data_IF_818978908928
#
_entry.id   IF_818978908928
#
_cell.length_a   1.000
_cell.length_b   1.000
_cell.length_c   1.000
_cell.angle_alpha   90.00
_cell.angle_beta   90.00
_cell.angle_gamma   90.00
#
_symmetry.space_group_name_H-M   'P 1'
#
loop_
_entity.id
_entity.type
_entity.pdbx_description
1 polymer ?
#
# COMPACT_ATOMS: atom_id res chain seq x y z
N UNK A 1 -16.90 18.99 -9.96
CA UNK A 1 -16.26 18.05 -11.22
C UNK A 1 -14.76 18.67 -11.69
N UNK A 2 -14.82 19.67 -12.05
CA UNK A 2 -13.40 19.75 -12.43
C UNK A 2 -12.41 19.96 -11.30
N UNK A 3 -12.75 20.05 -10.20
CA UNK A 3 -12.12 20.65 -9.01
C UNK A 3 -11.53 18.96 -8.40
N UNK A 4 -12.52 18.00 -8.47
CA UNK A 4 -12.49 16.45 -8.08
C UNK A 4 -11.02 16.05 -9.50
N UNK A 5 -11.04 16.13 -10.63
CA UNK A 5 -10.71 15.88 -11.39
C UNK A 5 -8.96 16.29 -11.36
N UNK A 6 -8.75 17.45 -10.56
CA UNK A 6 -7.51 18.36 -10.81
C UNK A 6 -6.91 17.82 -8.88
N UNK A 7 -7.98 17.31 -8.51
CA UNK A 7 -7.58 17.17 -7.11
C UNK A 7 -6.42 15.38 -7.37
N UNK A 8 -7.38 15.16 -8.07
CA UNK A 8 -6.72 13.55 -8.43
C UNK A 8 -5.06 13.76 -9.29
N UNK A 9 -5.37 14.55 -10.26
CA UNK A 9 -4.21 14.86 -11.02
C UNK A 9 -3.02 15.16 -10.05
N UNK A 10 -3.11 16.10 -8.75
CA UNK A 10 -2.29 16.87 -8.14
C UNK A 10 -1.85 15.58 -7.16
N UNK A 11 -2.92 14.90 -6.98
CA UNK A 11 -2.60 13.28 -5.60
C UNK A 11 -1.13 12.12 -6.74
N UNK A 12 -0.97 12.16 -8.22
CA UNK A 12 -0.70 11.25 -9.05
C UNK A 12 0.46 11.86 -9.61
N UNK A 13 0.13 13.09 -9.74
CA UNK A 13 1.51 13.78 -10.96
C UNK A 13 2.62 13.70 -10.32
N UNK A 14 3.11 14.10 -9.26
CA UNK A 14 4.02 14.24 -8.01
C UNK A 14 4.66 12.80 -8.40
N UNK A 15 3.66 11.60 -8.31
CA UNK A 15 4.70 10.08 -8.36
C UNK A 15 5.26 10.14 -9.63
N UNK A 16 4.70 10.45 -10.71
CA UNK A 16 4.72 10.07 -11.91
C UNK A 16 6.07 10.78 -12.79
N UNK A 17 6.12 12.70 -12.22
CA UNK A 17 7.41 12.74 -12.47
C UNK A 17 8.80 12.24 -11.58
N UNK A 18 8.28 12.33 -10.68
CA UNK A 18 9.70 11.11 -9.45
C UNK A 18 9.74 9.96 -10.22
N UNK A 19 9.00 9.41 -10.68
CA UNK A 19 9.14 8.42 -11.56
C UNK A 19 10.11 8.82 -13.23
N UNK A 20 9.52 9.94 -13.61
CA UNK A 20 9.98 10.20 -14.46
C UNK A 20 11.56 11.04 -14.48
N UNK A 21 12.10 11.51 -13.48
CA UNK A 21 13.20 11.57 -12.89
C UNK A 21 13.89 10.30 -12.89
N UNK A 22 13.48 9.62 -12.13
CA UNK A 22 14.63 8.31 -12.08
C UNK A 22 14.69 7.82 -13.73
N UNK A 23 13.78 7.82 -14.28
CA UNK A 23 14.47 7.33 -15.92
C UNK A 23 15.25 8.39 -16.88
N UNK A 24 15.04 9.69 -16.21
CA UNK A 24 15.87 10.73 -17.19
C UNK A 24 16.91 10.30 -16.66
N UNK A 25 17.36 10.09 -15.46
CA UNK A 25 18.90 10.04 -14.64
C UNK A 25 19.00 9.00 -14.75
N UNK A 26 18.38 7.92 -14.95
CA UNK A 26 18.81 6.25 -16.06
C UNK A 26 19.65 6.24 -17.42
N UNK A 27 18.62 7.10 -18.19
CA UNK A 27 18.86 7.72 -19.56
C UNK A 27 20.31 8.31 -19.57
N UNK A 28 20.20 9.33 -18.83
CA UNK A 28 21.73 10.21 -18.47
C UNK A 28 22.78 9.33 -17.90
N UNK A 29 22.94 7.99 -18.26
CA UNK A 29 23.99 7.12 -16.96
C UNK A 29 24.16 8.23 -15.65
N UNK A 30 23.51 8.59 -15.38
CA UNK A 30 23.92 9.23 -13.64
C UNK A 30 23.60 8.01 -13.10
N UNK A 31 22.87 6.78 -12.73
CA UNK A 31 22.54 5.43 -12.38
C UNK A 31 23.05 4.56 -13.27
N UNK A 32 24.42 3.61 -12.66
CA UNK A 32 24.39 2.74 -12.88
C UNK A 32 23.57 1.48 -11.99
N UNK A 33 23.70 0.08 -12.84
CA UNK A 33 22.46 -1.07 -12.11
C UNK A 33 23.33 -1.49 -10.97
N UNK A 34 24.35 -1.00 -10.55
CA UNK A 34 25.01 -1.64 -9.09
C UNK A 34 24.59 -0.78 -7.92
N UNK A 35 24.60 0.71 -8.28
CA UNK A 35 24.23 1.85 -7.86
C UNK A 35 22.51 1.58 -7.52
N UNK A 36 22.12 1.64 -8.30
CA UNK A 36 20.34 1.01 -8.59
C UNK A 36 19.79 -0.23 -7.36
N UNK A 37 21.11 -1.15 -7.19
CA UNK A 37 20.50 -2.18 -6.69
C UNK A 37 21.21 -1.95 -5.61
N UNK A 38 22.04 -1.41 -4.68
CA UNK A 38 22.62 -0.73 -3.64
C UNK A 38 21.25 0.02 -3.17
N UNK A 39 21.57 0.77 -3.57
CA UNK A 39 19.90 2.03 -3.59
C UNK A 39 18.51 0.63 -2.96
N UNK A 40 18.26 0.02 -3.92
CA UNK A 40 16.87 -0.37 -3.64
C UNK A 40 16.67 -1.03 -2.47
N UNK A 41 18.09 -1.87 -2.37
CA UNK A 41 18.44 -2.78 -1.08
C UNK A 41 18.38 -2.01 0.66
N UNK A 42 19.03 -0.66 0.09
CA UNK A 42 18.82 0.40 1.24
C UNK A 42 17.86 0.88 1.64
N UNK A 43 17.05 1.02 0.51
CA UNK A 43 15.56 1.94 0.41
C UNK A 43 14.95 0.29 1.26
N UNK A 44 14.65 -0.87 0.88
CA UNK A 44 13.91 -1.84 1.49
C UNK A 44 14.27 -1.91 2.78
N UNK A 45 15.34 -2.05 3.12
CA UNK A 45 16.34 -2.38 4.80
C UNK A 45 15.71 -1.34 5.70
N UNK A 46 16.02 -0.30 5.39
CA UNK A 46 15.92 0.55 6.02
C UNK A 46 14.34 1.71 6.07
N UNK A 47 14.70 2.09 4.69
CA UNK A 47 13.48 3.08 4.61
C UNK A 47 12.52 2.99 4.97
N UNK A 48 12.11 1.46 3.82
CA UNK A 48 10.23 0.89 4.06
C UNK A 48 10.12 0.25 5.52
N UNK A 49 11.76 -0.26 6.39
CA UNK A 49 10.88 -0.20 7.72
C UNK A 49 10.88 0.67 8.73
N UNK A 50 11.95 1.77 8.46
CA UNK A 50 11.44 3.14 9.40
C UNK A 50 9.48 3.60 8.88
N UNK A 51 9.19 3.58 7.79
CA UNK A 51 8.04 4.06 7.30
C UNK A 51 6.58 3.07 7.56
N UNK A 52 7.09 1.89 7.69
CA UNK A 52 6.33 0.63 8.54
C UNK A 52 6.23 1.02 10.60
N UNK A 53 7.61 1.12 10.59
CA UNK A 53 7.36 1.42 12.28
C UNK A 53 6.67 2.53 12.18
N UNK A 54 7.22 3.81 11.83
CA UNK A 54 6.39 5.21 11.77
C UNK A 54 4.80 5.32 12.17
N UNK A 55 4.49 4.68 10.58
CA UNK A 55 2.81 4.44 10.09
C UNK A 55 2.48 3.39 11.55
N UNK A 56 2.49 2.56 11.81
CA UNK A 56 1.89 2.09 12.77
C UNK A 56 2.03 2.94 14.43
N UNK A 57 3.37 3.55 14.62
CA UNK A 57 3.39 4.35 15.75
C UNK A 57 2.62 5.67 15.95
N UNK A 58 2.52 5.96 15.05
CA UNK A 58 1.81 7.34 15.09
C UNK A 58 0.10 6.97 14.84
N UNK A 59 -0.52 6.14 14.60
CA UNK A 59 -1.62 5.31 15.19
C UNK A 59 -2.38 6.55 16.37
N UNK A 60 -3.68 6.75 16.67
CA UNK A 60 -4.20 7.65 17.71
C UNK A 60 -4.17 6.63 19.00
N UNK A 61 -4.25 5.23 18.69
CA UNK A 61 -4.96 4.16 19.58
C UNK A 61 -5.47 3.29 18.74
N UNK A 62 -5.19 2.04 20.07
CA UNK A 62 -5.78 0.32 19.30
C UNK A 62 -7.37 0.09 19.65
N UNK A 63 -7.11 1.39 20.93
CA UNK A 63 -8.84 1.50 21.32
C UNK A 63 -10.09 2.41 20.39
N UNK A 64 -9.65 3.10 19.74
CA UNK A 64 -10.68 3.96 18.87
C UNK A 64 -10.55 3.28 17.33
N UNK A 65 -9.95 2.35 17.16
CA UNK A 65 -10.19 1.13 16.06
C UNK A 65 -12.02 0.45 16.29
N UNK A 66 -12.79 0.90 16.09
CA UNK A 66 -14.19 0.25 15.43
C UNK A 66 -14.13 -1.08 15.10
N UNK A 67 -13.94 -2.05 15.93
CA UNK A 67 -14.09 -3.65 15.84
C UNK A 67 -14.88 -4.07 14.40
N UNK A 68 -15.50 -3.22 14.27
CA UNK A 68 -16.45 -3.92 12.98
C UNK A 68 -15.76 -3.27 11.95
N UNK A 69 -15.52 -1.99 11.68
CA UNK A 69 -14.34 -1.46 10.64
C UNK A 69 -13.10 -2.61 10.55
N UNK A 70 -12.55 -2.87 11.33
CA UNK A 70 -11.37 -3.10 11.49
C UNK A 70 -11.82 -4.84 10.74
N UNK A 71 -12.53 -5.64 11.21
CA UNK A 71 -12.94 -6.79 10.91
C UNK A 71 -13.63 -6.76 9.03
N UNK A 72 -14.42 -5.79 8.65
CA UNK A 72 -14.52 -5.51 7.56
C UNK A 72 -13.39 -5.26 6.25
N UNK A 73 -12.61 -4.48 7.11
CA UNK A 73 -10.92 -4.20 6.45
C UNK A 73 -10.29 -5.61 6.00
N UNK A 74 -10.40 -6.80 7.30
CA UNK A 74 -9.45 -8.06 6.81
C UNK A 74 -10.36 -8.83 5.72
N UNK A 75 -11.61 -8.69 6.26
CA UNK A 75 -12.62 -9.72 5.54
C UNK A 75 -12.53 -9.07 3.66
N UNK A 76 -12.44 -7.66 3.51
CA UNK A 76 -12.41 -7.22 2.36
C UNK A 76 -10.90 -7.45 1.55
N UNK A 77 -10.04 -7.13 2.49
CA UNK A 77 -8.64 -7.70 2.20
C UNK A 77 -8.24 -9.00 1.55
N UNK A 78 -9.26 -10.04 2.36
CA UNK A 78 -8.90 -11.00 2.23
C UNK A 78 -9.73 -11.77 0.82
N UNK A 79 -11.33 -11.21 0.52
CA UNK A 79 -11.99 -11.64 -0.62
C UNK A 79 -10.81 -11.12 -1.76
N UNK A 80 -10.15 -9.59 -1.77
CA UNK A 80 -9.46 -9.35 -2.67
C UNK A 80 -7.72 -10.36 -2.91
N UNK A 81 -7.51 -10.91 -2.10
CA UNK A 81 -6.42 -11.40 -2.19
C UNK A 81 -7.29 -12.76 -3.09
N UNK A 82 -8.30 -13.52 -2.49
CA UNK A 82 -8.60 -14.97 -3.17
C UNK A 82 -8.94 -14.40 -4.63
N UNK A 83 -9.96 -12.70 -5.12
CA UNK A 83 -9.84 -12.67 -6.49
C UNK A 83 -8.66 -12.55 -7.13
N UNK A 84 -7.46 -12.38 -6.70
CA UNK A 84 -5.97 -11.67 -7.03
C UNK A 84 -5.34 -13.37 -6.86
N UNK A 85 -5.85 -14.58 -6.35
CA UNK A 85 -5.48 -15.94 -6.45
C UNK A 85 -5.60 -16.66 -7.60
N UNK A 86 -7.28 -16.51 -7.92
CA UNK A 86 -8.02 -17.03 -8.92
C UNK A 86 -7.25 -16.59 -9.91
N UNK A 87 -6.78 -14.83 -10.43
CA UNK A 87 -6.73 -14.13 -11.78
C UNK A 87 -5.28 -14.64 -11.80
N UNK A 88 -4.22 -14.91 -10.69
CA UNK A 88 -2.75 -15.81 -11.25
C UNK A 88 -3.02 -17.17 -11.60
N UNK A 89 -4.04 -17.91 -11.59
CA UNK A 89 -4.27 -19.03 -11.78
C UNK A 89 -4.84 -19.30 -13.61
N UNK A 90 -5.82 -18.04 -13.94
CA UNK A 90 -6.51 -18.20 -14.74
C UNK A 90 -5.26 -17.48 -15.79
N UNK A 91 -4.64 -16.60 -15.62
CA UNK A 91 -3.78 -15.80 -16.66
C UNK A 91 -2.81 -15.32 -16.44
N UNK A 92 -1.78 -16.09 -15.57
CA UNK A 92 -0.40 -16.62 -15.56
C UNK A 92 -0.03 -17.96 -14.98
N UNK A 93 0.67 -18.75 -16.32
CA UNK A 93 1.66 -20.06 -15.97
C UNK A 93 3.05 -19.76 -15.34
N UNK A 94 3.66 -18.93 -15.50
CA UNK A 94 4.70 -18.52 -14.65
C UNK A 94 4.69 -18.07 -12.90
N UNK A 95 4.93 -18.72 -12.20
CA UNK A 95 5.55 -19.07 -10.81
C UNK A 95 5.49 -17.48 -9.88
N UNK A 96 6.53 -17.17 -10.81
CA UNK A 96 7.08 -15.79 -10.31
C UNK A 96 6.24 -14.64 -10.71
N UNK A 97 5.06 -14.62 -11.53
CA UNK A 97 4.50 -13.84 -11.77
C UNK A 97 3.08 -13.77 -10.47
N UNK A 98 2.52 -15.13 -10.16
CA UNK A 98 1.80 -15.74 -9.38
C UNK A 98 1.85 -14.80 -8.27
N UNK A 99 2.62 -14.22 -7.16
CA UNK A 99 2.50 -13.48 -6.07
C UNK A 99 2.44 -12.19 -6.50
N UNK A 100 3.13 -11.47 -7.49
CA UNK A 100 2.80 -10.44 -7.85
C UNK A 100 1.65 -9.94 -8.28
N UNK A 101 0.76 -10.43 -9.16
CA UNK A 101 -0.93 -10.39 -8.95
C UNK A 101 -1.26 -10.97 -8.10
N UNK A 102 -1.06 -11.57 -6.89
CA UNK A 102 -2.39 -11.68 -5.86
C UNK A 102 -1.63 -10.30 -5.15
N UNK A 103 -0.78 -9.74 -4.79
CA UNK A 103 -0.58 -8.65 -4.25
C UNK A 103 -1.10 -7.52 -5.12
N UNK A 104 -0.89 -7.25 -6.12
CA UNK A 104 -1.78 -5.99 -7.19
C UNK A 104 -3.08 -6.00 -6.40
N UNK A 105 -3.53 -6.97 -5.89
CA UNK A 105 -5.18 -7.25 -6.33
C UNK A 105 -5.52 -6.48 -4.81
N UNK A 106 -5.02 -6.59 -3.67
CA UNK A 106 -5.35 -6.02 -2.60
C UNK A 106 -4.14 -5.18 -2.29
N UNK A 107 -3.01 -5.04 -2.29
CA UNK A 107 -2.36 -4.17 -1.66
C UNK A 107 -2.45 -2.89 -2.60
N UNK A 108 -3.26 -1.81 -2.19
CA UNK A 108 -2.87 -0.65 -2.92
C UNK A 108 -2.44 0.89 -1.91
N UNK A 109 -1.67 1.96 -2.78
CA UNK A 109 -1.00 3.12 -2.07
C UNK A 109 -1.81 4.16 -1.31
N UNK A 110 -2.88 3.06 0.15
CA UNK A 110 -3.67 3.95 0.74
C UNK A 110 -3.10 4.65 1.53
N UNK A 111 -2.03 4.04 2.17
CA UNK A 111 -1.41 5.19 3.13
C UNK A 111 -0.94 6.54 2.60
N UNK A 112 -0.88 6.45 1.43
CA UNK A 112 -0.04 7.88 0.45
C UNK A 112 -1.51 8.35 0.19
N UNK A 113 -1.63 8.05 -0.78
CA UNK A 113 -2.64 8.79 -1.94
C UNK A 113 -4.30 8.60 -0.95
N UNK A 114 -4.41 7.33 -0.79
CA UNK A 114 -5.59 6.80 -0.37
C UNK A 114 -5.73 8.22 1.42
N UNK A 115 -5.49 8.17 2.06
CA UNK A 115 -5.75 9.44 3.23
C UNK A 115 -5.93 10.53 2.98
N UNK A 116 -4.99 10.90 1.67
CA UNK A 116 -5.21 12.25 1.46
C UNK A 116 -6.60 12.40 0.34
N UNK A 117 -7.07 11.89 -0.16
CA UNK A 117 -7.94 10.96 -0.79
C UNK A 117 -9.25 11.22 0.08
N UNK A 118 -9.42 10.53 1.21
CA UNK A 118 -10.09 10.93 1.90
C UNK A 118 -10.23 11.69 2.70
N UNK A 119 -9.41 12.53 3.39
CA UNK A 119 -9.29 14.15 3.80
C UNK A 119 -10.09 15.14 2.59
N UNK A 120 -9.84 14.94 1.60
CA UNK A 120 -10.07 16.07 0.55
C UNK A 120 -11.68 15.70 0.25
N UNK A 121 -12.23 14.32 0.10
CA UNK A 121 -13.49 14.14 0.13
C UNK A 121 -14.52 14.58 1.16
N UNK A 122 -14.12 13.95 2.42
CA UNK A 122 -14.89 14.02 3.81
C UNK A 122 -14.31 14.79 5.06
N UNK A 123 -13.54 15.23 4.62
CA UNK A 123 -12.81 16.07 5.76
C UNK A 123 -12.30 15.72 7.09
N UNK A 124 -12.19 16.45 7.88
CA UNK A 124 -11.60 15.57 9.00
C UNK A 124 -12.41 14.38 9.43
N UNK A 125 -13.06 14.00 8.86
CA UNK A 125 -13.91 12.54 9.48
C UNK A 125 -13.68 11.70 8.44
N UNK A 126 -13.73 11.92 7.20
CA UNK A 126 -13.03 10.68 6.39
C UNK A 126 -11.83 10.41 6.66
N UNK A 127 -10.84 11.67 7.11
CA UNK A 127 -9.14 11.45 7.53
C UNK A 127 -9.25 10.21 8.53
N UNK A 128 -10.38 10.97 9.88
CA UNK A 128 -10.17 9.82 10.99
C UNK A 128 -10.62 8.43 10.30
N UNK A 129 -11.27 8.01 10.12
CA UNK A 129 -11.68 7.17 9.06
C UNK A 129 -11.03 6.07 8.76
N UNK A 130 -9.99 7.27 7.75
CA UNK A 130 -9.07 6.30 6.88
C UNK A 130 -8.30 6.02 7.82
N UNK A 131 -7.39 6.51 8.68
CA UNK A 131 -6.38 6.25 9.75
C UNK A 131 -7.06 5.16 10.44
N UNK A 132 -8.36 4.54 11.14
CA UNK A 132 -8.79 3.45 11.48
C UNK A 132 -9.16 2.22 10.47
N UNK A 133 -9.10 2.40 9.53
CA UNK A 133 -8.76 1.20 8.48
C UNK A 133 -7.45 1.06 8.51
N UNK A 134 -6.69 1.93 8.16
CA UNK A 134 -4.76 1.88 7.56
C UNK A 134 -4.60 0.97 8.33
N UNK A 135 -4.67 0.33 9.80
CA UNK A 135 -3.90 0.29 11.13
C UNK A 135 -3.99 -1.51 10.68
N UNK A 136 -5.58 -1.74 10.46
CA UNK A 136 -5.46 -3.89 9.99
C UNK A 136 -5.15 -3.86 9.01
N UNK A 137 -5.57 -2.52 7.25
CA UNK A 137 -5.01 -2.58 6.13
C UNK A 137 -3.44 -3.44 5.88
N UNK A 138 -2.38 -1.92 6.87
CA UNK A 138 -1.27 -2.12 6.61
C UNK A 138 -0.29 -3.56 7.23
N UNK A 139 -0.97 -3.69 8.32
CA UNK A 139 -0.53 -5.24 9.06
C UNK A 139 -0.56 -6.06 7.88
N UNK A 140 -2.45 -6.42 7.28
CA UNK A 140 -2.44 -7.25 6.46
C UNK A 140 -1.76 -7.03 4.90
N UNK A 141 -1.92 -5.87 4.55
CA UNK A 141 -0.88 -5.81 3.16
C UNK A 141 0.70 -6.62 3.56
N UNK A 142 1.17 -6.48 4.76
CA UNK A 142 2.57 -6.70 4.59
C UNK A 142 2.82 -8.15 4.71
N UNK A 143 1.62 -8.56 5.89
CA UNK A 143 1.95 -10.50 6.15
C UNK A 143 1.78 -10.75 4.61
N UNK A 144 0.55 -10.68 3.92
CA UNK A 144 -0.28 -11.47 3.22
C UNK A 144 1.05 -11.30 1.80
N UNK A 145 1.25 -9.51 1.48
CA UNK A 145 2.44 -9.85 0.42
C UNK A 145 4.23 -10.52 0.80
N UNK A 146 4.34 -10.75 1.83
CA UNK A 146 5.66 -11.57 1.67
C UNK A 146 5.19 -12.84 2.02
N UNK A 147 4.16 -13.36 2.24
CA UNK A 147 3.99 -14.75 2.29
C UNK A 147 3.41 -14.95 1.05
N UNK A 148 2.88 -14.19 0.31
CA UNK A 148 2.99 -14.27 -1.36
C UNK A 148 4.13 -14.67 -2.13
N UNK A 149 5.16 -13.69 -2.10
CA UNK A 149 6.24 -13.32 -2.65
C UNK A 149 7.28 -14.58 -2.81
N UNK A 150 7.04 -14.94 -1.13
CA UNK A 150 7.84 -15.52 -0.46
C UNK A 150 7.72 -17.24 -1.49
N UNK A 151 5.90 -17.69 -1.32
CA UNK A 151 5.49 -18.87 -1.77
C UNK A 151 5.90 -18.81 -3.19
N UNK A 152 5.52 -17.76 -3.92
CA UNK A 152 6.07 -17.92 -5.26
C UNK A 152 7.32 -17.63 -5.68
N UNK A 153 7.61 -17.34 -5.24
CA UNK A 153 9.40 -17.41 -5.83
C UNK A 153 10.37 -17.90 -6.63
N UNK A 154 11.11 -17.73 -7.27
CA UNK A 154 12.09 -18.33 -8.25
C UNK A 154 13.04 -19.33 -7.41
N UNK A 155 13.42 -19.46 -6.50
CA UNK A 155 13.96 -20.02 -5.99
C UNK A 155 13.58 -21.69 -5.96
N UNK A 156 14.36 -22.60 -6.77
CA UNK A 156 13.36 -23.52 -6.97
C UNK A 156 14.08 -24.14 -5.76
N UNK A 157 14.56 -24.40 -4.91
CA UNK A 157 15.62 -25.43 -4.24
C UNK A 157 14.95 -25.45 -2.53
N UNK A 158 13.31 -25.87 -2.45
CA UNK A 158 12.79 -26.46 -1.69
C UNK A 158 11.50 -26.92 -1.67
N UNK A 159 11.16 -27.97 -1.40
CA UNK A 159 9.77 -28.13 -0.91
C UNK A 159 8.99 -27.37 0.13
N UNK A 160 7.71 -26.67 0.11
CA UNK A 160 7.28 -25.79 0.62
C UNK A 160 7.76 -26.10 2.04
N UNK A 161 8.96 -25.35 2.61
CA UNK A 161 9.55 -25.55 4.40
C UNK A 161 8.69 -24.49 5.19
N UNK A 162 7.71 -24.55 5.65
CA UNK A 162 6.73 -23.95 6.85
C UNK A 162 7.53 -23.25 7.40
N UNK A 163 8.32 -23.97 8.01
CA UNK A 163 9.74 -23.39 8.98
C UNK A 163 10.58 -22.22 8.47
N UNK A 164 11.09 -22.37 7.03
CA UNK A 164 11.79 -21.67 6.30
C UNK A 164 10.71 -20.23 5.55
N UNK A 165 9.25 -20.58 5.58
CA UNK A 165 8.91 -19.31 5.21
C UNK A 165 8.44 -18.37 6.45
N UNK A 166 8.26 -19.39 7.36
CA UNK A 166 8.21 -18.51 8.73
C UNK A 166 9.52 -17.33 9.50
N UNK A 167 10.68 -17.98 9.07
CA UNK A 167 11.71 -17.53 9.48
C UNK A 167 12.06 -16.31 8.39
N UNK A 168 11.85 -16.37 7.30
CA UNK A 168 11.51 -15.04 6.03
C UNK A 168 11.16 -14.09 6.86
N UNK A 169 9.55 -14.42 7.14
CA UNK A 169 8.70 -13.82 7.82
C UNK A 169 9.12 -12.77 9.37
N UNK A 170 9.75 -13.68 9.73
CA UNK A 170 9.98 -13.21 11.09
C UNK A 170 11.42 -12.43 10.73
N UNK A 171 11.79 -12.43 10.35
CA UNK A 171 13.15 -11.59 9.86
C UNK A 171 13.55 -10.75 8.55
N UNK A 172 11.73 -10.38 7.81
CA UNK A 172 11.25 -9.43 7.39
C UNK A 172 11.78 -7.90 7.70
N UNK A 173 13.01 -7.04 7.26
CA UNK A 173 12.89 -5.95 8.10
C UNK A 173 11.58 -5.13 8.00
N UNK A 174 10.31 -5.17 6.95
CA UNK A 174 9.37 -4.24 7.11
C UNK A 174 8.87 -4.90 8.44
N UNK A 175 8.25 -6.20 8.37
CA UNK A 175 7.61 -7.43 9.69
C UNK A 175 8.39 -6.62 11.07
N UNK A 176 9.42 -6.34 11.22
CA UNK A 176 10.68 -6.16 12.14
C UNK A 176 9.83 -4.79 12.57
N UNK A 177 10.04 -3.64 11.65
CA UNK A 177 9.47 -2.10 11.75
C UNK A 177 8.12 -2.52 12.37
N UNK A 178 7.19 -2.79 11.91
CA UNK A 178 5.90 -3.11 12.14
C UNK A 178 5.88 -3.74 13.32
N UNK A 179 6.42 -4.78 13.69
CA UNK A 179 6.27 -4.85 15.25
C UNK A 179 6.47 -4.26 16.39
N UNK A 180 7.69 -3.38 16.23
CA UNK A 180 8.20 -2.47 16.72
C UNK A 180 7.38 -1.10 17.03
N UNK A 181 6.75 -0.91 16.14
CA UNK A 181 5.64 0.33 16.05
C UNK A 181 4.65 -0.21 16.85
N UNK A 182 3.98 -1.49 16.30
CA UNK A 182 3.08 -2.03 17.57
C UNK A 182 3.57 -2.02 18.65
N UNK A 183 4.43 -2.68 19.00
CA UNK A 183 4.85 -2.65 20.48
C UNK A 183 5.03 -1.44 21.44
N UNK A 184 5.80 -0.10 20.67
CA UNK A 184 5.52 1.03 20.69
C UNK A 184 4.09 1.84 21.06
N UNK A 185 3.09 1.24 20.07
CA UNK A 185 1.93 1.41 20.30
C UNK A 185 1.34 1.12 21.55
N UNK A 186 1.38 -0.19 22.17
CA UNK A 186 1.01 -1.11 22.76
C UNK A 186 0.97 -0.66 24.03
N UNK A 187 2.63 -0.19 24.39
CA UNK A 187 3.26 0.52 25.28
C UNK A 187 2.58 1.84 25.58
N UNK A 188 2.36 2.46 24.73
CA UNK A 188 1.69 4.11 24.65
C UNK A 188 0.48 3.99 25.25
N UNK A 189 -0.23 2.88 25.64
CA UNK A 189 -1.51 2.58 26.09
C UNK A 189 -1.15 2.66 27.56
N UNK A 190 -0.32 2.56 27.94
CA UNK A 190 0.12 2.44 29.70
C UNK A 190 0.73 3.37 29.97
N UNK A 191 0.87 3.94 29.36
CA UNK A 191 1.57 5.65 29.57
C UNK A 191 0.37 6.55 29.87
N UNK A 192 0.83 6.93 31.39
CA UNK A 192 -0.53 8.00 31.64
C UNK A 192 -0.60 9.58 31.35
N UNK A 193 -1.44 9.99 31.49
CA UNK A 193 -2.14 11.08 30.17
C UNK A 193 -2.01 12.40 31.50
N UNK A 194 -1.24 13.41 31.09
CA UNK A 194 -1.73 14.44 31.85
C UNK A 194 -2.88 15.32 31.89
N UNK A 195 -3.54 16.30 33.16
CA UNK A 195 -4.67 16.92 33.31
C UNK A 195 -5.46 17.41 31.74
N UNK A 196 -3.93 17.81 30.84
CA UNK A 196 -4.76 18.00 29.23
C UNK A 196 -4.86 16.93 28.55
N UNK A 197 -4.76 15.62 28.85
CA UNK A 197 -4.85 14.40 28.10
C UNK A 197 -3.91 13.97 26.99
N UNK A 198 -2.65 14.67 27.40
CA UNK A 198 -1.57 14.75 26.45
C UNK A 198 -0.98 13.46 27.43
N UNK A 199 0.17 12.89 26.12
CA UNK A 199 0.83 11.70 27.26
C UNK A 199 2.17 12.35 28.15
N UNK A 200 2.49 12.09 29.22
CA UNK A 200 3.17 12.33 29.95
C UNK A 200 4.81 12.19 29.37
N UNK A 201 4.80 10.73 28.05
CA UNK A 201 6.01 10.47 27.70
C UNK A 201 5.79 9.87 25.89
N UNK A 202 6.35 10.30 25.00
CA UNK A 202 6.46 9.67 24.21
C UNK A 202 7.39 9.37 23.09
N UNK A 203 8.05 8.63 22.67
CA UNK A 203 9.13 8.78 22.37
C UNK A 203 9.82 10.00 20.69
N UNK A 204 8.27 10.68 20.42
CA UNK A 204 9.06 11.59 19.69
C UNK A 204 9.21 12.90 20.42
N UNK A 205 8.24 13.21 21.42
CA UNK A 205 8.45 14.32 22.13
C UNK A 205 9.73 14.41 23.05
N UNK A 206 10.09 13.16 23.35
CA UNK A 206 10.95 13.09 25.13
C UNK A 206 12.13 12.37 24.36
N UNK A 207 12.37 11.12 23.07
CA UNK A 207 13.79 10.87 22.66
C UNK A 207 13.47 11.51 21.29
N UNK A 208 13.65 12.96 20.59
CA UNK A 208 13.57 13.15 19.56
C UNK A 208 15.13 12.79 18.96
N UNK A 209 16.02 12.78 19.47
CA UNK A 209 17.41 12.20 18.55
C UNK A 209 17.32 10.49 18.20
N UNK A 210 16.53 9.98 19.02
CA UNK A 210 16.24 8.95 18.43
C UNK A 210 15.10 8.30 17.31
N UNK A 211 13.89 9.67 17.20
CA UNK A 211 12.89 9.62 16.69
C UNK A 211 12.88 9.69 15.54
N UNK A 212 13.78 11.32 15.08
CA UNK A 212 14.09 12.06 14.43
C UNK A 212 14.84 11.63 12.99
N UNK A 213 16.01 10.30 13.27
CA UNK A 213 16.34 9.61 12.53
C UNK A 213 15.18 8.52 11.63
N UNK A 214 14.36 8.17 12.67
CA UNK A 214 13.39 7.28 11.86
C UNK A 214 12.62 7.85 10.96
N UNK A 215 12.63 9.23 11.92
CA UNK A 215 11.06 9.61 10.60
C UNK A 215 11.67 10.71 9.17
N UNK A 216 13.16 10.90 9.15
CA UNK A 216 13.76 11.55 8.10
C UNK A 216 13.74 9.80 7.03
N UNK A 217 14.40 8.81 7.64
CA UNK A 217 14.64 7.58 6.64
C UNK A 217 13.21 6.85 6.36
N UNK A 218 11.73 7.20 7.51
CA UNK A 218 10.42 7.11 6.97
C UNK A 218 9.98 8.26 5.81
N UNK A 219 10.44 9.15 5.65
CA UNK A 219 9.67 10.67 4.45
C UNK A 219 10.91 10.18 3.36
N UNK A 220 12.16 9.91 3.53
CA UNK A 220 12.83 9.46 2.22
C UNK A 220 12.12 8.85 1.47
N UNK A 221 11.57 7.36 2.01
CA UNK A 221 11.28 5.71 1.23
C UNK A 221 10.54 6.21 0.04
N UNK A 222 9.47 6.56 0.73
CA UNK A 222 8.52 6.74 -1.04
C UNK A 222 9.10 7.48 -2.22
N UNK A 223 9.98 8.66 -1.83
CA UNK A 223 10.48 8.99 -2.76
C UNK A 223 11.78 8.30 -3.38
N UNK A 224 12.37 7.60 -2.71
CA UNK A 224 13.58 6.91 -3.19
C UNK A 224 13.02 5.97 -4.56
N UNK A 225 11.80 5.35 -3.36
CA UNK A 225 11.13 4.23 -3.93
C UNK A 225 10.72 4.40 -5.72
N UNK A 226 10.03 5.74 -5.95
CA UNK A 226 9.72 6.44 -7.02
C UNK A 226 11.04 6.60 -7.93
N UNK A 227 12.00 6.71 -7.95
CA UNK A 227 12.90 7.26 -8.58
C UNK A 227 13.57 6.19 -9.29
N UNK A 228 13.91 5.24 -8.01
CA UNK A 228 14.03 3.56 -8.65
C UNK A 228 13.57 3.25 -9.34
N UNK A 229 12.39 2.91 -8.94
CA UNK A 229 11.35 2.36 -10.04
C UNK A 229 11.41 3.15 -11.34
N UNK A 230 11.43 4.33 -11.60
CA UNK A 230 11.08 5.09 -13.10
C UNK A 230 12.33 4.63 -13.74
N UNK A 231 14.51 5.00 -12.79
CA UNK A 231 15.19 4.88 -13.13
C UNK A 231 15.28 2.76 -13.95
N UNK A 232 14.05 2.14 -13.35
CA UNK A 232 14.17 0.28 -13.63
C UNK A 232 13.35 -0.11 -14.47
N UNK A 233 12.19 1.19 -14.59
CA UNK A 233 11.28 0.56 -15.80
C UNK A 233 11.75 0.01 -17.12
N UNK A 234 11.26 -0.67 -17.66
CA UNK A 234 11.59 -1.21 -19.10
C UNK A 234 10.03 -1.49 -19.76
N UNK A 235 10.00 -0.34 -20.43
CA UNK A 235 8.48 -0.44 -21.60
C UNK A 235 8.44 -1.22 -22.70
N UNK A 236 9.64 -1.89 -23.02
CA UNK A 236 9.63 -2.49 -23.96
C UNK A 236 9.54 -4.10 -23.58
N UNK A 237 9.63 -4.50 -22.49
CA UNK A 237 9.02 -5.71 -21.68
C UNK A 237 7.23 -6.00 -21.76
N UNK A 238 6.57 -4.68 -21.94
CA UNK A 238 5.59 -4.85 -21.45
C UNK A 238 4.84 -6.02 -23.37
N UNK A 239 5.39 -5.92 -23.65
CA UNK A 239 5.43 -7.27 -25.36
C UNK A 239 5.11 -8.24 -24.69
N UNK A 240 6.09 -8.88 -23.66
CA UNK A 240 5.53 -10.07 -22.92
C UNK A 240 4.81 -10.33 -21.34
N UNK A 241 4.44 -9.42 -21.51
CA UNK A 241 3.14 -9.34 -20.17
C UNK A 241 1.77 -8.75 -20.52
N UNK A 242 1.56 -8.68 -21.53
CA UNK A 242 0.47 -7.06 -21.74
C UNK A 242 -0.89 -7.96 -21.06
N UNK A 243 -0.98 -9.25 -21.05
CA UNK A 243 -2.54 -9.75 -20.73
C UNK A 243 -2.46 -9.88 -19.25
N UNK A 244 -1.15 -10.35 -18.52
CA UNK A 244 -1.52 -9.78 -16.90
C UNK A 244 -1.10 -8.26 -16.29
N UNK A 245 -0.62 -7.64 -17.34
CA UNK A 245 -1.04 -6.29 -17.06
C UNK A 245 -1.95 -5.74 -17.34
N UNK A 246 -2.85 -6.20 -18.59
CA UNK A 246 -4.40 -5.45 -18.71
C UNK A 246 -4.57 -6.24 -18.04
N UNK A 247 -4.97 -7.23 -17.38
CA UNK A 247 -6.06 -7.99 -16.02
C UNK A 247 -5.76 -7.55 -15.10
N UNK A 248 -4.42 -7.21 -14.51
CA UNK A 248 -3.88 -6.14 -13.30
C UNK A 248 -4.42 -4.99 -13.02
N UNK A 249 -4.29 -3.83 -14.10
CA UNK A 249 -5.04 -2.78 -14.17
C UNK A 249 -5.99 -2.78 -13.87
N UNK A 250 -7.36 -3.86 -14.82
CA UNK A 250 -8.97 -3.80 -14.49
C UNK A 250 -9.34 -3.78 -13.03
N UNK A 251 -7.95 -5.43 -12.58
CA UNK A 251 -8.10 -5.66 -10.92
C UNK A 251 -8.05 -4.35 -10.16
N UNK A 252 -7.46 -3.75 -10.17
CA UNK A 252 -7.02 -3.03 -8.97
C UNK A 252 -7.70 -1.73 -9.30
N UNK A 253 -7.85 -1.47 -10.52
CA UNK A 253 -8.54 0.49 -10.62
C UNK A 253 -10.23 -0.10 -11.10
N UNK A 254 -10.44 -1.02 -11.55
CA UNK A 254 -12.21 -1.25 -11.42
C UNK A 254 -12.60 -2.59 -10.85
N UNK A 255 -12.52 -3.65 -10.85
CA UNK A 255 -12.85 -5.02 -9.72
C UNK A 255 -12.32 -4.87 -8.10
N UNK A 256 -11.56 -4.25 -7.96
CA UNK A 256 -11.22 -4.17 -6.47
C UNK A 256 -11.82 -3.23 -5.88
N UNK A 257 -12.15 -1.82 -6.29
CA UNK A 257 -13.18 -0.99 -5.92
C UNK A 257 -14.66 -1.00 -5.77
N UNK A 258 -14.98 -1.64 -7.21
CA UNK A 258 -16.60 -2.31 -7.54
C UNK A 258 -16.26 -3.78 -6.24
N UNK A 259 -15.77 -4.76 -5.89
CA UNK A 259 -15.96 -5.68 -4.93
C UNK A 259 -15.63 -4.67 -3.56
N UNK A 260 -14.84 -3.94 -3.39
CA UNK A 260 -15.00 -2.77 -1.75
C UNK A 260 -15.94 -2.19 -1.69
N UNK A 261 -17.02 -1.18 -2.63
CA UNK A 261 -18.28 -1.05 -2.67
C UNK A 261 -19.06 -2.14 -2.12
N UNK A 262 -19.05 -2.66 -3.15
CA UNK A 262 -20.16 -3.99 -2.96
C UNK A 262 -20.33 -4.40 -1.64
N UNK A 263 -19.30 -4.81 -0.86
CA UNK A 263 -19.19 -5.29 0.44
C UNK A 263 -19.22 -4.51 1.01
N UNK A 264 -19.02 -3.67 1.21
CA UNK A 264 -19.24 -1.88 2.48
C UNK A 264 -20.81 -2.16 2.13
N UNK A 265 -21.63 -2.09 1.03
CA UNK A 265 -22.92 -1.90 1.02
C UNK A 265 -23.73 -2.89 1.46
N UNK A 266 -23.09 -4.19 1.25
CA UNK A 266 -23.86 -4.94 1.77
C UNK A 266 -23.10 -5.31 3.21
N UNK A 267 -22.37 -4.96 4.27
CA UNK A 267 -22.42 -4.98 5.27
C UNK A 267 -23.29 -3.80 5.72
N UNK A 268 -23.41 -2.52 5.07
CA UNK A 268 -24.67 -1.84 6.02
C UNK A 268 -25.86 -2.92 5.83
N UNK A 269 -26.33 -3.36 4.88
CA UNK A 269 -27.61 -4.22 4.40
C UNK A 269 -27.49 -5.16 5.61
N UNK A 270 -26.65 -5.68 6.13
CA UNK A 270 -26.70 -6.40 7.28
C UNK A 270 -26.47 -5.85 8.68
N UNK A 271 -26.69 -4.79 8.62
CA UNK A 271 -26.52 -3.81 10.10
C UNK A 271 -24.94 -4.07 10.52
N UNK A 272 -23.91 -4.24 9.60
CA UNK A 272 -22.72 -4.14 10.49
C UNK A 272 -22.08 -3.08 10.75
N UNK A 273 -22.09 -2.06 10.23
CA UNK A 273 -22.04 -0.43 10.12
C UNK A 273 -22.33 0.33 9.22
N UNK A 274 -22.94 1.91 9.36
CA UNK A 274 -23.10 2.68 8.30
C UNK A 274 -22.53 2.90 7.26
N UNK A 275 -22.74 3.59 6.08
CA UNK A 275 -22.05 3.50 5.05
C UNK A 275 -22.41 5.20 4.67
N UNK A 276 -21.40 5.81 5.76
CA UNK A 276 -21.81 7.54 5.90
C UNK A 276 -20.65 8.20 4.24
N UNK A 277 -20.84 9.11 4.02
CA UNK A 277 -19.75 9.82 3.40
C UNK A 277 -18.20 10.05 3.95
N UNK A 278 -18.07 10.35 4.77
CA UNK A 278 -16.83 10.11 5.78
C UNK A 278 -16.07 8.49 5.33
N UNK A 279 -17.38 7.48 5.73
CA UNK A 279 -16.53 5.90 5.26
C UNK A 279 -16.11 5.69 4.20
N UNK A 280 -17.06 6.62 2.74
CA UNK A 280 -16.65 6.25 1.53
C UNK A 280 -15.90 6.88 0.81
N UNK A 281 -15.51 7.90 1.53
CA UNK A 281 -14.48 8.71 1.33
C UNK A 281 -13.23 8.02 1.82
N UNK A 282 -13.08 7.20 2.89
CA UNK A 282 -12.18 6.47 3.09
C UNK A 282 -11.73 5.26 2.21
N UNK A 283 -12.82 4.63 1.83
CA UNK A 283 -13.05 3.51 0.91
C UNK A 283 -12.73 3.75 -0.46
N UNK A 284 -12.81 5.05 -1.00
CA UNK A 284 -12.29 5.51 -2.27
C UNK A 284 -10.66 5.17 -1.84
N UNK A 285 -10.57 6.28 -1.17
CA UNK A 285 -8.62 5.86 -1.02
C UNK A 285 -8.68 4.78 -0.44
N UNK A 286 -9.00 3.65 0.03
CA UNK A 286 -8.79 2.72 0.20
C UNK A 286 -8.46 1.46 -0.88
N UNK A 287 -9.67 1.57 -1.80
CA UNK A 287 -9.78 0.52 -3.30
C UNK A 287 -9.51 1.55 -4.68
N UNK A 288 -10.00 2.32 -4.56
CA UNK A 288 -9.88 3.11 -6.00
C UNK A 288 -8.41 3.44 -5.51
N UNK A 289 -6.89 3.88 -4.99
CA UNK A 289 -5.56 4.21 -5.24
C UNK A 289 -5.00 3.04 -6.04
N UNK A 290 -4.06 3.38 -6.43
CA UNK A 290 -3.08 2.31 -7.17
C UNK A 290 -2.65 1.55 -6.59
N UNK A 291 -1.76 0.33 -6.78
CA UNK A 291 -1.11 -0.49 -6.24
C UNK A 291 0.31 0.25 -5.48
N UNK A 292 0.49 -0.30 -4.08
CA UNK A 292 1.42 0.48 -3.43
C UNK A 292 2.65 0.25 -4.27
N UNK A 293 3.36 1.26 -4.13
CA UNK A 293 4.80 1.73 -4.73
C UNK A 293 5.87 0.58 -4.47
N UNK A 294 6.16 0.59 -2.93
CA UNK A 294 6.38 -0.07 -2.30
C UNK A 294 6.88 -1.97 -2.64
N UNK A 295 5.72 -2.35 -3.17
CA UNK A 295 5.30 -3.43 -3.79
C UNK A 295 6.38 -3.57 -5.01
N UNK A 296 6.91 -3.12 -5.79
CA UNK A 296 8.04 -3.13 -6.71
C UNK A 296 9.06 -3.43 -6.30
N UNK A 297 10.16 -2.58 -4.96
CA UNK A 297 10.80 -3.39 -4.03
C UNK A 297 10.70 -4.57 -3.88
N UNK A 298 9.86 -4.55 -2.79
CA UNK A 298 9.26 -6.05 -2.28
C UNK A 298 9.48 -7.07 -3.46
N UNK A 299 9.49 -6.98 -4.46
CA UNK A 299 8.97 -8.09 -5.53
C UNK A 299 10.56 -8.48 -5.80
N UNK A 300 11.37 -7.30 -6.36
CA UNK A 300 12.68 -7.43 -6.34
C UNK A 300 13.44 -8.15 -5.15
N UNK A 301 13.32 -7.97 -4.15
CA UNK A 301 14.39 -8.49 -2.67
C UNK A 301 13.79 -9.67 -2.49
N UNK A 302 12.92 -9.83 -2.84
CA UNK A 302 11.83 -11.37 -2.54
C UNK A 302 11.58 -12.69 -3.94
N UNK A 303 12.27 -12.30 -5.01
CA UNK A 303 12.17 -12.74 -6.14
C UNK A 303 11.40 -13.13 -6.99
N UNK A 304 10.25 -12.20 -6.93
CA UNK A 304 9.14 -12.26 -7.97
C UNK A 304 9.46 -11.71 -9.45
N UNK A 305 8.51 -11.74 -9.96
CA UNK A 305 8.62 -10.91 -11.22
C UNK A 305 8.78 -9.43 -10.57
N UNK A 306 9.74 -8.76 -10.63
CA UNK A 306 9.93 -7.51 -10.56
C UNK A 306 9.86 -6.55 -11.54
N UNK A 307 9.82 -7.06 -12.49
CA UNK A 307 9.69 -5.94 -13.59
C UNK A 307 8.05 -5.92 -14.15
N UNK A 308 6.89 -6.62 -13.76
CA UNK A 308 5.91 -7.16 -14.00
C UNK A 308 5.33 -6.44 -12.88
N UNK A 309 5.94 -5.68 -11.46
CA UNK A 309 5.69 -5.36 -10.09
C UNK A 309 5.72 -3.60 -10.37
N UNK A 310 6.60 -3.53 -11.40
CA UNK A 310 7.52 -2.12 -11.64
C UNK A 310 6.02 -1.67 -12.86
N UNK A 311 5.27 -2.50 -13.88
CA UNK A 311 4.85 -1.75 -14.79
C UNK A 311 3.31 -2.12 -14.00
N UNK A 312 3.02 -2.96 -13.24
CA UNK A 312 1.70 -2.35 -12.27
C UNK A 312 1.42 -1.43 -11.37
N UNK A 313 3.17 -0.60 -11.05
CA UNK A 313 2.85 1.04 -9.98
C UNK A 313 2.76 1.64 -11.09
N UNK A 314 3.41 1.61 -12.39
CA UNK A 314 3.33 2.58 -13.63
C UNK A 314 2.33 2.72 -13.81
N UNK A 315 1.17 1.87 -14.18
CA UNK A 315 0.31 2.08 -15.19
C UNK A 315 -0.91 2.23 -14.28
N UNK A 316 -0.83 0.99 -13.01
CA UNK A 316 -1.92 1.76 -12.07
C UNK A 316 -2.03 3.30 -12.00
N UNK A 317 -0.61 3.41 -11.47
CA UNK A 317 -0.77 5.09 -11.27
C UNK A 317 -0.85 6.28 -12.27
N UNK A 318 -0.73 5.82 -13.57
CA UNK A 318 -1.01 6.43 -14.54
C UNK A 318 -2.90 6.20 -14.97
N UNK A 319 -3.45 5.30 -15.06
CA UNK A 319 -4.98 5.42 -15.01
C UNK A 319 -5.46 5.43 -14.26
N UNK A 320 -4.95 5.72 -12.64
CA UNK A 320 -5.94 5.76 -11.65
C UNK A 320 -6.69 7.83 -11.13
N UNK A 321 -5.81 8.17 -12.27
CA UNK A 321 -6.02 9.55 -12.12
C UNK A 321 -7.93 9.69 -12.70
N UNK A 322 -7.88 9.11 -13.93
CA UNK A 322 -8.73 8.21 -14.58
C UNK A 322 -10.26 7.43 -13.41
N UNK A 323 -9.62 6.93 -13.34
CA UNK A 323 -10.61 5.99 -12.63
C UNK A 323 -11.10 6.42 -11.30
N UNK A 324 -9.83 7.26 -10.57
CA UNK A 324 -10.70 7.79 -9.22
C UNK A 324 -11.37 9.09 -9.10
N UNK A 325 -11.29 9.56 -10.45
CA UNK A 325 -12.19 10.47 -10.79
C UNK A 325 -13.97 9.86 -11.64
N UNK A 326 -13.89 8.85 -12.51
CA UNK A 326 -15.02 8.07 -12.25
C UNK A 326 -15.38 7.79 -11.40
N UNK A 327 -14.73 6.77 -10.65
CA UNK A 327 -15.69 6.44 -8.81
C UNK A 327 -15.73 7.57 -8.09
N UNK A 328 -15.50 8.21 -7.88
CA UNK A 328 -15.78 9.75 -7.17
C UNK A 328 -17.13 10.50 -7.94
N UNK A 329 -17.03 10.75 -9.16
CA UNK A 329 -18.60 10.87 -10.04
C UNK A 329 -19.63 9.80 -9.65
N UNK A 330 -19.18 9.00 -10.18
CA UNK A 330 -20.46 8.00 -9.83
C UNK A 330 -21.49 7.82 -8.49
N UNK A 331 -19.78 7.92 -7.55
CA UNK A 331 -20.75 8.32 -6.17
C UNK A 331 -21.30 9.48 -5.65
N UNK A 332 -20.70 10.16 -6.73
CA UNK A 332 -21.41 11.47 -6.06
C UNK A 332 -23.16 11.98 -7.07
N UNK A 333 -22.95 11.49 -8.53
CA UNK A 333 -24.32 11.15 -9.17
C UNK A 333 -24.88 10.24 -8.75
N UNK A 334 -25.22 9.17 -7.80
CA UNK A 334 -25.69 8.68 -7.02
C UNK A 334 -26.47 9.18 -5.56
N UNK A 335 -25.73 10.30 -5.00
CA UNK A 335 -25.89 11.25 -3.97
C UNK A 335 -25.64 10.63 -2.77
N UNK A 336 -24.12 10.05 -2.96
CA UNK A 336 -23.49 8.70 -2.05
C UNK A 336 -22.53 9.51 -0.98
N UNK A 337 -22.19 10.52 -1.92
CA UNK A 337 -20.74 11.71 -1.38
C UNK A 337 -20.96 13.23 -1.66
#
# INVERSE_FOLDING_TARGET
>A
MFDTFLYAFNAVTPMLLLMLLGWGLKAAHFFDDELLRKMNTFTFRFGISAMMFRNVYTLSSLRDIHLNVMVFVLVSCLVLTGMGWVESRLFTDRRNRRGIIIQNSFRSNFAIIGTTLAVSLGGAAGGAVSASMQAPAIIYYNIVAVLCLTVYSDRPDRAVDMRGILKKIATNPMILGQVAGLICLAVREFVPRDAQGELIFSLAGDLPFLYTPIEDLADMAPTMILILLGARVNFSAVGDMKKELAVGVIQRLVLAPAAGFGMAFLAQALGFFAVTPAVLSALVGMYGSPVASASAVMAEEMGGDAELARQYVVWTSAFSMITLFLWIFLLRAAGLL
#
